data_IF_359716182282
#
_entry.id   IF_359716182282
#
_cell.length_a   1.000
_cell.length_b   1.000
_cell.length_c   1.000
_cell.angle_alpha   90.00
_cell.angle_beta   90.00
_cell.angle_gamma   90.00
#
_symmetry.space_group_name_H-M   'P 1'
#
loop_
_entity.id
_entity.type
_entity.pdbx_description
1 polymer ?
#
# COMPACT_ATOMS: atom_id res chain seq x y z
N UNK A 1 16.64 47.62 -18.18
CA UNK A 1 17.01 46.77 -17.24
C UNK A 1 16.73 45.61 -16.71
N UNK A 2 17.15 44.61 -17.53
CA UNK A 2 17.19 42.68 -17.64
C UNK A 2 17.96 42.70 -16.40
N UNK A 3 17.98 40.95 -15.97
CA UNK A 3 18.52 40.10 -15.69
C UNK A 3 18.75 40.33 -13.94
N UNK A 4 18.00 39.59 -13.34
CA UNK A 4 18.39 38.79 -12.23
C UNK A 4 17.37 37.37 -11.95
N UNK A 5 17.26 36.67 -12.97
CA UNK A 5 17.00 35.44 -13.47
C UNK A 5 18.12 34.36 -12.12
N UNK A 6 17.82 33.75 -10.98
CA UNK A 6 18.42 33.15 -10.18
C UNK A 6 18.38 31.92 -11.11
N UNK A 7 19.49 31.37 -11.60
CA UNK A 7 19.42 29.91 -12.11
C UNK A 7 18.85 29.31 -10.86
N UNK A 8 17.78 28.42 -12.04
CA UNK A 8 16.93 27.08 -11.59
C UNK A 8 17.71 25.99 -10.61
N UNK A 9 17.77 26.23 -9.83
CA UNK A 9 18.26 24.94 -9.45
C UNK A 9 18.11 23.21 -10.00
N UNK A 10 19.17 23.39 -10.91
CA UNK A 10 19.44 22.39 -12.14
C UNK A 10 20.28 20.97 -11.00
N UNK A 11 18.79 19.80 -10.33
CA UNK A 11 19.26 18.64 -9.76
C UNK A 11 19.62 17.86 -10.55
N UNK A 12 21.49 17.54 -10.84
CA UNK A 12 21.90 16.34 -11.50
C UNK A 12 21.28 15.09 -11.34
N UNK A 13 20.77 14.89 -12.06
CA UNK A 13 19.90 14.27 -11.78
C UNK A 13 19.91 13.06 -13.30
N UNK A 14 21.46 12.82 -13.85
CA UNK A 14 21.60 11.99 -14.74
C UNK A 14 21.00 11.20 -14.06
N UNK A 15 20.26 10.09 -15.01
CA UNK A 15 20.65 8.50 -15.13
C UNK A 15 22.31 8.21 -14.56
N UNK A 16 21.79 7.28 -13.17
CA UNK A 16 23.05 6.68 -12.91
C UNK A 16 23.55 6.34 -14.42
N UNK A 17 24.89 6.48 -14.70
CA UNK A 17 25.82 6.21 -15.69
C UNK A 17 25.89 4.49 -15.41
N UNK A 18 26.25 3.54 -16.01
CA UNK A 18 26.46 2.17 -15.93
C UNK A 18 27.64 1.92 -15.20
N UNK A 19 28.71 3.01 -14.77
CA UNK A 19 29.54 2.85 -13.97
C UNK A 19 29.47 2.89 -12.51
N UNK A 20 27.96 3.69 -12.14
CA UNK A 20 27.76 4.11 -11.16
C UNK A 20 26.76 2.57 -10.66
N UNK A 21 26.11 2.26 -11.61
CA UNK A 21 24.65 0.77 -11.11
C UNK A 21 26.08 0.02 -10.70
N UNK A 22 27.28 -0.43 -11.59
CA UNK A 22 28.20 -1.19 -11.30
C UNK A 22 29.29 -1.02 -10.03
N UNK A 23 29.33 0.50 -9.86
CA UNK A 23 29.96 0.68 -8.43
C UNK A 23 28.86 0.05 -7.35
N UNK A 24 27.60 0.21 -7.47
CA UNK A 24 26.95 -0.09 -6.16
C UNK A 24 26.96 -1.66 -6.04
N UNK A 25 27.16 -2.69 -7.22
CA UNK A 25 26.76 -3.91 -7.13
C UNK A 25 28.54 -4.64 -6.89
N UNK A 26 29.72 -3.70 -7.26
CA UNK A 26 30.60 -4.08 -6.49
C UNK A 26 31.74 -3.97 -5.62
N UNK A 27 30.78 -3.85 -4.21
CA UNK A 27 30.71 -4.09 -2.97
C UNK A 27 31.55 -5.51 -2.82
N UNK A 28 32.90 -5.53 -3.12
CA UNK A 28 33.53 -6.54 -2.70
C UNK A 28 33.46 -7.30 -1.54
N UNK A 29 32.88 -8.76 -2.03
CA UNK A 29 32.44 -9.80 -0.83
C UNK A 29 33.73 -10.52 -0.53
N UNK A 30 34.85 -10.37 -1.19
CA UNK A 30 36.17 -10.68 -0.35
C UNK A 30 36.56 -10.48 0.42
N UNK A 31 37.05 -11.26 1.34
CA UNK A 31 37.87 -10.77 2.62
C UNK A 31 38.79 -10.67 2.25
N UNK A 32 40.10 -9.46 2.57
CA UNK A 32 41.09 -9.17 2.15
C UNK A 32 42.30 -10.16 3.39
N UNK A 33 42.69 -11.19 2.24
CA UNK A 33 43.72 -11.60 3.14
C UNK A 33 44.39 -11.28 3.96
N UNK A 34 44.78 -11.83 4.95
CA UNK A 34 45.18 -11.53 6.23
C UNK A 34 44.50 -10.65 7.41
N UNK A 35 42.65 -10.44 7.96
CA UNK A 35 42.51 -9.99 8.74
C UNK A 35 42.50 -11.38 9.82
N UNK A 36 42.73 -11.41 10.74
CA UNK A 36 42.74 -12.62 11.90
C UNK A 36 40.82 -12.42 12.42
N UNK A 37 41.25 -13.85 12.39
CA UNK A 37 39.80 -14.66 13.26
C UNK A 37 39.15 -13.52 14.44
N UNK A 38 40.00 -12.94 15.18
CA UNK A 38 40.40 -12.68 16.36
C UNK A 38 39.28 -10.99 16.43
N UNK A 39 38.97 -10.89 15.64
CA UNK A 39 38.34 -9.16 14.97
C UNK A 39 36.74 -9.28 15.77
N UNK A 40 36.40 -10.42 16.14
CA UNK A 40 34.92 -10.68 16.02
C UNK A 40 33.94 -10.16 17.74
N UNK A 41 34.83 -10.01 18.44
CA UNK A 41 34.37 -9.24 19.51
C UNK A 41 34.28 -7.52 19.99
N UNK A 42 32.82 -7.41 19.95
CA UNK A 42 32.37 -6.63 19.85
C UNK A 42 32.13 -5.41 18.20
N UNK A 43 30.48 -6.42 17.89
CA UNK A 43 29.97 -5.54 17.14
C UNK A 43 29.29 -3.95 17.78
N UNK A 44 29.68 -2.94 17.39
CA UNK A 44 29.30 -1.72 17.24
C UNK A 44 27.73 -1.62 17.62
N UNK A 45 26.64 -1.42 18.09
CA UNK A 45 25.39 -1.51 17.38
C UNK A 45 25.10 -0.43 16.64
N UNK A 46 25.63 0.44 17.05
CA UNK A 46 25.16 1.83 16.14
C UNK A 46 25.96 1.96 14.86
N UNK A 47 27.32 1.13 14.57
CA UNK A 47 27.90 1.51 13.16
C UNK A 47 27.90 -0.17 12.56
N UNK A 48 26.77 -0.20 12.38
CA UNK A 48 26.65 -2.04 12.20
C UNK A 48 27.22 -2.01 10.28
N UNK A 49 27.42 -2.93 9.94
CA UNK A 49 27.90 -3.24 8.35
C UNK A 49 27.00 -2.43 7.49
N UNK A 50 25.61 -2.61 7.23
CA UNK A 50 24.48 -1.82 6.63
C UNK A 50 24.74 -0.16 6.54
N UNK A 51 25.29 0.41 8.04
CA UNK A 51 25.21 2.11 8.33
C UNK A 51 26.40 2.18 7.67
N UNK A 52 27.55 1.67 7.81
CA UNK A 52 28.55 1.49 7.41
C UNK A 52 28.45 2.08 5.46
N UNK A 53 27.99 0.57 4.94
CA UNK A 53 27.49 1.06 3.74
C UNK A 53 27.24 2.17 2.77
N UNK A 54 25.59 2.05 3.96
CA UNK A 54 25.17 3.48 3.10
C UNK A 54 25.47 4.97 3.42
N UNK A 55 26.61 4.49 4.39
CA UNK A 55 27.41 5.84 4.43
C UNK A 55 28.49 5.63 2.98
N UNK A 56 28.89 5.13 3.11
CA UNK A 56 29.88 4.93 1.81
C UNK A 56 29.43 5.08 0.62
N UNK A 57 27.95 4.55 0.06
CA UNK A 57 26.97 5.28 -0.97
C UNK A 57 26.43 6.03 -0.73
N UNK A 58 25.69 7.01 -0.03
CA UNK A 58 25.60 8.27 0.19
C UNK A 58 26.83 9.35 -0.17
N UNK A 59 28.09 9.33 0.12
CA UNK A 59 29.52 9.12 -0.01
C UNK A 59 29.61 9.50 -1.61
N UNK A 60 29.90 8.39 -1.99
CA UNK A 60 29.98 8.13 -3.63
C UNK A 60 28.47 8.81 -4.34
N UNK A 61 27.77 9.15 -3.98
CA UNK A 61 26.31 9.26 -4.66
C UNK A 61 26.08 10.93 -4.42
N UNK A 62 26.38 11.23 -3.57
CA UNK A 62 26.39 12.74 -3.26
C UNK A 62 24.64 13.24 -2.97
N UNK A 63 24.02 12.16 -2.68
CA UNK A 63 22.23 12.38 -2.69
C UNK A 63 21.68 11.10 -2.05
N UNK A 64 20.74 10.52 -1.80
CA UNK A 64 19.94 10.08 -0.73
C UNK A 64 19.68 8.51 -2.09
N UNK A 65 19.49 7.87 -1.83
CA UNK A 65 19.47 6.44 -2.79
C UNK A 65 17.82 6.21 -2.75
N UNK A 66 17.64 5.91 -3.55
CA UNK A 66 15.99 5.28 -3.94
C UNK A 66 15.72 3.62 -4.26
N UNK A 67 15.03 3.72 -3.48
CA UNK A 67 14.08 2.04 -3.71
C UNK A 67 12.62 1.76 -3.77
N UNK A 68 12.67 0.55 -4.57
CA UNK A 68 11.27 -0.02 -4.59
C UNK A 68 11.04 -0.63 -3.24
N UNK A 69 10.03 -1.40 -3.23
CA UNK A 69 9.66 -2.30 -2.49
C UNK A 69 9.00 -1.84 -1.40
N UNK A 70 9.14 -2.47 0.12
CA UNK A 70 8.63 -1.46 1.39
C UNK A 70 9.54 -0.94 2.56
N UNK A 71 9.46 -0.69 3.43
CA UNK A 71 10.40 -0.65 4.91
C UNK A 71 11.17 -1.83 4.91
N UNK A 72 12.37 -1.79 5.21
CA UNK A 72 13.63 -2.53 6.02
C UNK A 72 13.89 -2.63 7.31
N UNK A 73 12.92 -1.54 8.11
CA UNK A 73 12.97 -1.47 9.59
C UNK A 73 12.64 -2.85 10.29
N UNK A 74 13.06 -3.58 10.97
CA UNK A 74 12.81 -4.65 11.67
C UNK A 74 12.36 -4.30 13.04
N UNK A 75 12.12 -2.94 13.53
CA UNK A 75 11.75 -2.28 14.56
C UNK A 75 10.59 -2.06 14.67
N UNK A 76 9.81 -2.30 13.98
CA UNK A 76 8.55 -1.87 14.00
C UNK A 76 7.31 -2.91 14.33
N UNK A 77 6.18 -2.66 15.56
CA UNK A 77 5.61 -4.20 15.80
C UNK A 77 4.96 -4.21 14.73
N UNK A 78 4.60 -5.54 14.46
CA UNK A 78 3.96 -5.94 13.07
C UNK A 78 2.58 -6.79 13.71
N UNK A 79 1.66 -7.29 13.09
CA UNK A 79 0.46 -8.44 13.23
C UNK A 79 0.84 -9.75 14.08
N UNK A 80 1.96 -9.80 14.05
CA UNK A 80 2.98 -11.11 14.88
C UNK A 80 2.63 -10.81 16.12
N UNK A 81 3.03 -9.54 16.93
CA UNK A 81 2.97 -9.00 18.34
C UNK A 81 1.16 -9.36 18.77
N UNK A 82 0.30 -9.71 18.10
CA UNK A 82 -1.28 -9.99 18.37
C UNK A 82 -1.38 -10.94 17.95
N UNK A 83 -2.13 -11.77 18.89
CA UNK A 83 -2.77 -12.91 18.50
C UNK A 83 -4.34 -13.57 18.55
N UNK A 84 -5.38 -14.11 18.29
CA UNK A 84 -6.15 -14.67 18.61
C UNK A 84 -6.76 -15.11 19.74
N UNK A 85 -7.51 -14.65 20.79
CA UNK A 85 -7.99 -16.09 21.97
C UNK A 85 -9.47 -16.32 21.55
N UNK A 86 -9.58 -18.00 20.26
CA UNK A 86 -10.46 -18.21 20.29
C UNK A 86 -11.21 -18.70 21.29
N UNK A 87 -12.42 -18.74 21.01
CA UNK A 87 -14.18 -19.20 21.78
C UNK A 87 -13.77 -20.90 22.42
N UNK A 88 -14.26 -20.82 23.70
CA UNK A 88 -14.24 -22.16 24.32
C UNK A 88 -15.41 -22.59 25.00
N UNK A 89 -15.12 -21.94 26.01
CA UNK A 89 -16.63 -21.95 26.90
C UNK A 89 -18.01 -20.69 27.24
N UNK A 90 -16.95 -19.73 27.45
CA UNK A 90 -17.25 -18.39 27.43
C UNK A 90 -18.41 -18.06 26.31
N UNK A 91 -17.59 -18.05 25.08
CA UNK A 91 -18.60 -18.22 23.98
C UNK A 91 -18.24 -19.70 23.22
N UNK A 92 -19.37 -20.09 22.18
CA UNK A 92 -19.01 -21.13 21.92
C UNK A 92 -18.47 -21.01 20.08
N UNK A 93 -17.29 -21.81 19.74
CA UNK A 93 -16.82 -21.67 18.36
C UNK A 93 -18.14 -22.15 17.28
N UNK A 94 -18.28 -21.58 16.12
CA UNK A 94 -19.18 -22.27 15.26
C UNK A 94 -18.88 -23.43 14.99
N UNK A 95 -19.99 -24.59 14.77
CA UNK A 95 -19.32 -25.54 13.58
C UNK A 95 -19.02 -25.48 12.28
N UNK A 96 -17.37 -25.72 12.10
CA UNK A 96 -16.49 -24.92 10.67
C UNK A 96 -17.26 -25.09 9.52
N UNK A 97 -17.72 -26.74 9.12
CA UNK A 97 -18.36 -27.23 7.90
C UNK A 97 -20.10 -27.20 7.91
N UNK A 98 -20.59 -26.67 9.15
CA UNK A 98 -22.11 -26.66 9.10
C UNK A 98 -22.55 -25.48 9.18
N UNK A 99 -21.74 -24.49 9.73
CA UNK A 99 -22.40 -23.02 9.60
C UNK A 99 -21.30 -21.91 9.12
N UNK A 100 -22.45 -21.15 8.55
CA UNK A 100 -21.11 -20.07 7.19
C UNK A 100 -20.95 -18.52 8.35
N UNK A 101 -19.68 -18.47 7.32
CA UNK A 101 -19.74 -17.00 8.04
C UNK A 101 -19.52 -16.05 7.20
N UNK A 102 -20.59 -14.47 7.38
CA UNK A 102 -20.39 -13.42 6.13
C UNK A 102 -19.25 -12.91 5.78
N UNK A 103 -19.08 -12.85 4.52
CA UNK A 103 -17.25 -12.17 4.43
C UNK A 103 -18.20 -10.44 3.58
N UNK A 104 -19.22 -10.78 3.22
CA UNK A 104 -19.75 -9.26 2.27
C UNK A 104 -19.20 -8.12 2.81
N UNK A 105 -18.72 -7.42 2.56
CA UNK A 105 -18.30 -6.00 2.88
C UNK A 105 -18.87 -4.90 2.33
N UNK A 106 -19.44 -3.91 3.00
CA UNK A 106 -20.20 -2.51 1.84
C UNK A 106 -19.42 -1.58 2.46
N UNK A 107 -19.14 -0.51 1.72
CA UNK A 107 -17.99 0.67 1.44
C UNK A 107 -19.06 1.44 1.10
N UNK A 108 -18.65 2.94 1.86
CA UNK A 108 -19.52 3.88 1.30
C UNK A 108 -21.07 4.37 1.46
N UNK A 109 -21.60 3.16 1.80
CA UNK A 109 -23.01 3.85 1.94
C UNK A 109 -23.19 4.73 3.22
N UNK A 110 -23.94 5.65 2.16
CA UNK A 110 -24.31 7.14 2.98
C UNK A 110 -25.45 7.11 2.38
N UNK A 111 -27.24 7.33 2.93
CA UNK A 111 -27.94 7.05 2.38
C UNK A 111 -28.29 8.34 2.12
N UNK A 112 -28.56 8.76 0.94
CA UNK A 112 -29.44 10.35 0.45
C UNK A 112 -27.78 10.97 -0.16
N UNK A 113 -26.26 10.67 0.00
CA UNK A 113 -25.38 11.06 -0.37
C UNK A 113 -24.61 10.14 -1.55
N UNK A 114 -24.67 8.84 -1.33
CA UNK A 114 -24.28 7.96 -2.22
C UNK A 114 -25.68 7.01 -2.43
N UNK A 115 -25.74 6.68 -4.18
CA UNK A 115 -26.56 6.04 -4.72
C UNK A 115 -25.88 4.67 -4.94
N UNK A 116 -24.87 4.44 -5.21
CA UNK A 116 -24.59 3.10 -5.59
C UNK A 116 -23.23 3.16 -4.77
N UNK A 117 -23.38 1.98 -3.26
CA UNK A 117 -22.23 2.03 -2.63
C UNK A 117 -21.24 0.47 -2.92
N UNK A 118 -19.92 0.67 -2.88
CA UNK A 118 -19.23 -0.28 -3.32
C UNK A 118 -19.65 -1.68 -2.65
N UNK A 119 -20.19 -2.82 -2.94
CA UNK A 119 -20.09 -4.15 -2.66
C UNK A 119 -19.24 -4.96 -2.60
N UNK A 120 -18.77 -5.75 -1.91
CA UNK A 120 -17.87 -6.66 -2.22
C UNK A 120 -17.75 -8.19 -1.93
N UNK A 121 -17.80 -9.02 -1.94
CA UNK A 121 -18.34 -10.20 -1.62
C UNK A 121 -17.33 -11.06 -1.03
N UNK A 122 -15.63 -9.94 -0.38
CA UNK A 122 -15.04 -10.57 0.59
C UNK A 122 -14.08 -9.34 1.20
N UNK A 123 -13.62 -9.19 2.27
CA UNK A 123 -13.30 -7.73 2.83
C UNK A 123 -11.73 -7.73 2.39
N UNK A 124 -11.57 -7.80 1.35
CA UNK A 124 -10.19 -7.36 0.58
C UNK A 124 -10.23 -6.94 -0.48
N UNK A 125 -9.53 -6.25 -0.94
CA UNK A 125 -8.96 -5.86 -2.51
C UNK A 125 -7.85 -5.13 -2.76
N UNK A 126 -7.55 -5.00 -3.69
CA UNK A 126 -6.24 -4.54 -4.30
C UNK A 126 -5.93 -3.26 -4.58
N UNK A 127 -4.93 -2.28 -3.62
CA UNK A 127 -4.31 -1.40 -3.48
C UNK A 127 -4.20 -0.82 -5.29
N UNK A 128 -4.16 0.51 -5.10
CA UNK A 128 -3.84 1.46 -6.07
C UNK A 128 -2.50 1.45 -6.28
N UNK A 129 -2.11 1.12 -7.44
CA UNK A 129 -0.94 1.04 -8.02
C UNK A 129 -1.04 1.33 -9.80
N UNK A 130 -0.31 2.43 -10.02
CA UNK A 130 -0.19 3.28 -11.23
C UNK A 130 0.31 2.51 -12.30
N UNK A 131 -0.69 2.75 -13.97
CA UNK A 131 0.43 2.41 -15.09
C UNK A 131 1.43 3.16 -14.73
N UNK A 132 2.67 2.32 -15.65
CA UNK A 132 4.08 3.48 -15.21
C UNK A 132 5.05 2.74 -14.11
N UNK A 133 4.18 2.55 -12.63
CA UNK A 133 4.81 2.22 -11.79
C UNK A 133 4.82 -0.05 -11.92
N UNK A 134 3.56 -0.20 -12.35
CA UNK A 134 3.34 -1.44 -12.96
C UNK A 134 2.91 -1.72 -14.61
N UNK A 135 3.33 -2.83 -15.48
CA UNK A 135 2.89 -3.00 -16.43
C UNK A 135 1.13 -2.89 -17.12
N UNK A 136 1.06 -3.48 -18.09
CA UNK A 136 -0.02 -3.13 -18.26
C UNK A 136 -1.01 -4.40 -18.24
N UNK A 137 -0.10 -5.65 -18.35
CA UNK A 137 -0.67 -7.07 -18.35
C UNK A 137 -0.57 -6.84 -17.00
N UNK A 138 0.18 -6.76 -15.99
CA UNK A 138 0.17 -6.85 -14.20
C UNK A 138 -1.52 -5.94 -13.95
N UNK A 139 -1.76 -4.81 -14.14
CA UNK A 139 -3.04 -4.59 -13.68
C UNK A 139 -3.94 -4.93 -14.26
N UNK A 140 -4.19 -5.60 -15.19
CA UNK A 140 -5.33 -6.47 -16.09
C UNK A 140 -5.30 -8.16 -15.29
N UNK A 141 -3.81 -8.44 -14.82
CA UNK A 141 -4.23 -9.61 -14.25
C UNK A 141 -4.93 -9.18 -12.87
N UNK A 142 -4.60 -8.24 -12.38
CA UNK A 142 -4.82 -8.16 -10.46
C UNK A 142 -6.54 -7.91 -11.13
N UNK A 143 -6.63 -6.85 -12.40
CA UNK A 143 -8.45 -6.93 -12.30
C UNK A 143 -8.92 -8.11 -12.69
N UNK A 144 -8.83 -8.80 -13.42
CA UNK A 144 -9.36 -10.24 -13.56
C UNK A 144 -9.19 -11.18 -12.20
N UNK A 145 -8.10 -10.94 -12.21
CA UNK A 145 -7.84 -11.88 -10.59
C UNK A 145 -9.38 -11.01 -9.09
N UNK A 146 -9.04 -9.69 -8.95
CA UNK A 146 -10.29 -9.34 -7.85
C UNK A 146 -12.16 -9.59 -8.31
N UNK A 147 -11.99 -9.58 -9.59
CA UNK A 147 -13.15 -9.34 -10.01
C UNK A 147 -13.63 -11.23 -9.86
N UNK A 148 -12.96 -12.20 -10.16
CA UNK A 148 -13.21 -13.41 -10.19
C UNK A 148 -13.74 -13.51 -8.44
N UNK A 149 -13.47 -12.95 -7.38
CA UNK A 149 -13.83 -13.22 -6.50
C UNK A 149 -15.12 -11.88 -6.00
N UNK A 150 -15.29 -11.19 -6.73
CA UNK A 150 -16.47 -10.21 -6.55
C UNK A 150 -15.62 -8.90 -5.76
N UNK A 151 -14.06 -8.69 -6.06
CA UNK A 151 -13.37 -7.67 -5.52
C UNK A 151 -13.32 -6.97 -6.33
N UNK A 152 -12.61 -5.59 -5.73
CA UNK A 152 -12.02 -4.62 -6.67
C UNK A 152 -10.90 -4.45 -6.66
N UNK A 153 -10.16 -3.59 -7.76
CA UNK A 153 -8.99 -2.69 -8.09
C UNK A 153 -8.92 -0.96 -8.08
N UNK A 154 -7.53 -0.38 -8.47
CA UNK A 154 -7.91 1.10 -8.23
C UNK A 154 -6.89 1.16 -9.13
N UNK A 155 -7.03 2.04 -9.82
CA UNK A 155 -5.96 2.28 -11.05
C UNK A 155 -4.66 3.22 -10.50
N UNK A 156 -4.47 3.81 -9.40
CA UNK A 156 -3.15 4.41 -9.03
C UNK A 156 -3.23 5.63 -9.79
N UNK A 157 -2.24 6.54 -9.17
CA UNK A 157 -1.87 7.48 -10.33
C UNK A 157 -1.55 6.86 -11.70
N UNK A 158 -1.75 7.94 -12.36
CA UNK A 158 -1.40 8.28 -13.71
C UNK A 158 -2.72 7.76 -14.89
N UNK A 159 -3.77 7.70 -14.28
CA UNK A 159 -5.37 7.27 -15.31
C UNK A 159 -5.90 6.17 -15.09
N UNK A 160 -6.74 6.02 -15.73
CA UNK A 160 -7.49 4.66 -16.08
C UNK A 160 -6.95 4.18 -17.18
N UNK A 161 -6.15 2.85 -17.54
CA UNK A 161 -5.89 2.02 -18.55
C UNK A 161 -7.71 1.28 -19.16
N UNK A 162 -7.79 1.53 -20.48
CA UNK A 162 -9.30 0.55 -21.26
C UNK A 162 -8.98 -1.24 -20.67
N UNK A 163 -7.44 -1.46 -20.52
CA UNK A 163 -7.72 -2.90 -20.63
C UNK A 163 -8.03 -3.35 -18.73
N UNK A 164 -7.59 -2.54 -18.10
CA UNK A 164 -7.70 -2.45 -16.63
C UNK A 164 -9.00 -2.66 -16.64
N UNK A 165 -9.87 -1.25 -17.07
CA UNK A 165 -11.30 -1.26 -17.07
C UNK A 165 -12.20 -2.25 -17.26
N UNK A 166 -11.86 -2.55 -18.16
CA UNK A 166 -12.22 -4.01 -19.35
C UNK A 166 -12.06 -5.24 -17.71
N UNK A 167 -10.63 -5.15 -17.44
CA UNK A 167 -10.55 -6.64 -16.71
C UNK A 167 -11.53 -6.24 -15.01
N UNK A 168 -11.64 -4.75 -14.73
CA UNK A 168 -12.17 -4.86 -13.42
C UNK A 168 -13.99 -4.74 -13.35
N UNK A 169 -14.69 -5.57 -12.65
CA UNK A 169 -16.09 -5.66 -12.21
C UNK A 169 -16.41 -3.78 -11.23
N UNK A 170 -15.47 -3.94 -10.65
CA UNK A 170 -15.14 -2.69 -9.93
C UNK A 170 -13.67 -2.16 -9.82
N UNK A 171 -13.83 -0.62 -10.65
CA UNK A 171 -12.77 -0.05 -10.12
C UNK A 171 -13.20 1.26 -9.67
N UNK A 172 -11.64 1.72 -8.87
CA UNK A 172 -11.54 3.19 -7.77
C UNK A 172 -10.50 3.99 -8.60
N UNK A 173 -10.86 5.10 -8.84
CA UNK A 173 -10.43 5.99 -9.56
C UNK A 173 -9.41 7.01 -8.45
N UNK A 174 -8.11 6.87 -9.26
CA UNK A 174 -7.33 7.82 -8.05
C UNK A 174 -7.03 8.84 -8.32
N UNK A 175 -7.65 9.96 -7.92
CA UNK A 175 -7.51 11.60 -8.48
C UNK A 175 -6.15 11.91 -7.48
N UNK A 176 -5.02 11.87 -7.71
CA UNK A 176 -3.49 12.76 -7.45
C UNK A 176 -3.73 14.23 -7.38
N UNK A 177 -2.56 14.40 -6.58
CA UNK A 177 -2.43 16.05 -6.36
C UNK A 177 -2.06 16.64 -8.09
N UNK A 178 -1.37 15.70 -9.13
CA UNK A 178 -0.65 16.35 -10.15
C UNK A 178 -2.00 16.04 -11.51
N UNK A 179 -2.71 15.68 -11.15
CA UNK A 179 -3.99 15.14 -11.62
C UNK A 179 -4.03 14.86 -13.13
N UNK A 180 -2.69 13.66 -13.59
CA UNK A 180 -2.88 13.22 -14.64
C UNK A 180 -3.70 12.14 -15.22
N UNK A 181 -3.83 12.75 -16.29
CA UNK A 181 -5.17 12.25 -16.71
C UNK A 181 -6.88 12.26 -15.99
N UNK A 182 -6.62 13.67 -15.28
CA UNK A 182 -7.94 13.57 -14.93
C UNK A 182 -8.79 14.02 -15.53
N UNK A 183 -10.02 12.93 -16.02
CA UNK A 183 -11.02 12.90 -17.63
C UNK A 183 -12.38 13.14 -16.14
N UNK A 184 -13.13 13.91 -16.69
CA UNK A 184 -15.01 13.20 -16.48
C UNK A 184 -15.42 12.44 -17.15
N UNK A 185 -15.07 11.62 -18.13
CA UNK A 185 -15.33 10.56 -18.61
C UNK A 185 -15.08 9.40 -17.87
N UNK A 186 -13.78 9.48 -17.46
CA UNK A 186 -13.28 8.39 -16.53
C UNK A 186 -13.83 8.81 -14.98
N UNK A 187 -13.79 9.74 -14.56
CA UNK A 187 -14.69 9.89 -13.16
C UNK A 187 -15.91 9.13 -13.35
N UNK A 188 -16.85 9.22 -14.65
CA UNK A 188 -17.97 8.48 -14.50
C UNK A 188 -18.38 7.03 -14.88
N UNK A 189 -16.97 6.45 -15.33
CA UNK A 189 -16.66 5.42 -15.58
C UNK A 189 -16.61 4.39 -14.31
N UNK A 190 -15.94 5.25 -13.34
CA UNK A 190 -15.08 4.45 -12.32
C UNK A 190 -16.75 4.22 -10.99
N UNK A 191 -15.90 3.09 -10.22
CA UNK A 191 -17.37 2.90 -9.14
C UNK A 191 -17.02 3.97 -7.80
N UNK A 192 -16.18 4.45 -7.63
CA UNK A 192 -15.50 5.13 -6.92
C UNK A 192 -14.70 6.06 -6.95
N UNK A 193 -14.39 7.09 -6.57
CA UNK A 193 -13.01 8.09 -6.41
C UNK A 193 -12.18 8.11 -5.20
N UNK A 194 -10.79 7.83 -5.63
CA UNK A 194 -10.16 7.82 -4.69
C UNK A 194 -9.22 9.25 -4.32
N UNK A 195 -9.51 9.85 -3.68
CA UNK A 195 -8.33 11.17 -3.21
C UNK A 195 -7.30 10.54 -2.61
N UNK A 196 -5.85 11.06 -3.06
CA UNK A 196 -4.91 10.61 -2.20
C UNK A 196 -4.19 11.93 -1.78
N UNK A 197 -3.53 11.69 -0.43
CA UNK A 197 -3.09 13.18 0.08
C UNK A 197 -1.54 12.38 0.85
N UNK A 198 -1.42 11.29 0.65
CA UNK A 198 -0.05 10.23 1.02
C UNK A 198 -0.14 8.78 0.68
N UNK A 199 0.93 8.27 1.15
CA UNK A 199 0.56 7.05 1.26
C UNK A 199 1.75 6.39 2.28
N UNK A 200 1.74 5.21 2.81
CA UNK A 200 2.56 4.45 3.99
C UNK A 200 4.20 4.58 3.78
N UNK A 201 4.67 4.27 2.36
CA UNK A 201 5.64 4.48 2.01
C UNK A 201 6.78 5.69 1.76
N UNK A 202 5.86 6.52 1.77
CA UNK A 202 6.30 7.91 1.28
C UNK A 202 5.81 9.41 2.05
N UNK A 203 5.26 8.62 3.09
CA UNK A 203 4.59 10.28 3.84
C UNK A 203 4.96 11.55 3.53
N UNK A 204 4.24 12.59 3.42
CA UNK A 204 4.83 14.12 3.08
C UNK A 204 5.52 14.22 1.65
N UNK A 205 5.38 13.30 0.45
CA UNK A 205 6.02 13.16 -0.61
C UNK A 205 5.06 12.78 -1.17
N UNK A 206 5.34 13.46 -3.02
CA UNK A 206 4.98 12.81 -4.31
C UNK A 206 5.00 11.66 -4.54
N UNK A 207 4.23 11.62 -6.13
CA UNK A 207 4.90 10.24 -6.39
C UNK A 207 6.05 10.46 -6.75
N UNK A 208 6.51 8.99 -7.42
CA UNK A 208 7.89 9.00 -7.81
C UNK A 208 7.92 7.92 -9.34
N UNK A 209 8.18 8.47 -10.26
CA UNK A 209 8.20 7.73 -11.52
C UNK A 209 9.71 8.12 -12.47
N UNK A 210 10.87 7.34 -12.20
CA UNK A 210 11.88 7.55 -13.26
C UNK A 210 11.91 7.48 -14.34
N UNK A 211 12.54 8.55 -15.19
CA UNK A 211 12.64 8.41 -17.04
C UNK A 211 13.13 7.35 -17.35
N UNK A 212 13.32 6.41 -16.84
CA UNK A 212 13.84 4.94 -17.60
C UNK A 212 12.56 3.98 -17.69
N UNK A 213 11.70 4.43 -17.12
CA UNK A 213 10.00 3.69 -17.04
C UNK A 213 8.59 4.51 -17.72
N UNK A 214 9.06 5.75 -18.25
CA UNK A 214 8.42 6.73 -18.86
C UNK A 214 8.61 6.60 -20.25
N UNK A 215 7.31 5.39 -20.42
CA UNK A 215 8.13 5.20 -22.01
C UNK A 215 6.44 6.24 -22.60
N UNK A 216 6.58 5.55 -24.44
CA UNK A 216 5.64 6.55 -24.83
C UNK A 216 4.31 6.52 -24.93
N UNK A 217 3.59 5.23 -24.46
CA UNK A 217 2.53 5.08 -23.59
C UNK A 217 2.08 5.69 -22.28
N UNK A 218 3.32 5.97 -21.28
CA UNK A 218 3.13 6.53 -20.22
C UNK A 218 3.32 8.01 -20.13
N UNK A 219 4.26 8.35 -21.46
CA UNK A 219 4.18 9.52 -21.47
C UNK A 219 3.47 10.36 -21.94
N UNK A 220 1.98 9.98 -23.32
CA UNK A 220 1.33 9.95 -23.54
C UNK A 220 -0.41 10.15 -22.70
N UNK A 221 -0.20 8.94 -21.66
CA UNK A 221 -1.12 9.06 -21.27
C UNK A 221 -1.03 10.20 -19.80
N UNK A 222 0.08 11.00 -19.21
CA UNK A 222 0.53 11.75 -18.53
C UNK A 222 0.77 12.99 -19.14
N UNK A 223 0.37 13.05 -20.16
CA UNK A 223 0.71 14.47 -21.12
C UNK A 223 2.10 14.95 -20.45
N UNK A 224 2.89 14.25 -20.34
CA UNK A 224 4.81 14.50 -19.93
C UNK A 224 5.86 14.00 -21.10
N UNK A 225 6.88 15.03 -20.58
CA UNK A 225 7.83 13.96 -21.47
C UNK A 225 8.31 12.48 -21.54
N UNK A 226 8.92 11.90 -22.42
CA UNK A 226 9.20 10.78 -22.53
C UNK A 226 10.86 10.63 -22.07
N UNK A 227 10.91 10.14 -21.21
CA UNK A 227 12.40 9.44 -20.58
C UNK A 227 12.62 10.71 -19.53
N UNK A 228 12.20 10.97 -18.83
CA UNK A 228 11.55 12.52 -18.08
C UNK A 228 11.67 11.52 -16.51
N UNK A 229 12.37 11.93 -15.50
CA UNK A 229 11.63 11.52 -14.18
C UNK A 229 10.11 12.54 -13.78
N UNK A 230 9.18 11.19 -13.34
CA UNK A 230 8.24 12.32 -12.96
C UNK A 230 7.86 12.41 -11.85
N UNK A 231 8.20 13.49 -11.04
CA UNK A 231 7.55 14.07 -9.61
C UNK A 231 6.10 14.33 -9.67
N UNK A 232 5.21 13.96 -8.90
CA UNK A 232 3.80 14.40 -8.70
C UNK A 232 4.29 15.67 -7.62
N UNK A 233 2.88 16.60 -7.36
CA UNK A 233 2.97 17.56 -6.74
C UNK A 233 2.57 16.78 -5.10
N UNK A 234 2.83 17.51 -4.12
CA UNK A 234 2.81 16.51 -2.91
C UNK A 234 1.17 17.30 -2.28
N UNK A 235 0.90 18.24 -3.00
CA UNK A 235 -0.54 19.12 -2.35
C UNK A 235 -1.35 19.12 -3.28
N UNK A 236 -3.04 18.45 -3.22
CA UNK A 236 -3.85 19.21 -4.24
C UNK A 236 -3.10 20.76 -4.20
N UNK A 237 -4.15 21.05 -5.39
CA UNK A 237 -3.71 22.63 -5.98
C UNK A 237 -5.17 23.58 -5.57
N UNK A 238 -5.94 22.49 -5.09
CA UNK A 238 -7.43 23.26 -5.18
C UNK A 238 -7.81 23.29 -3.70
N UNK A 239 -7.24 22.43 -2.86
CA UNK A 239 -7.59 22.52 -1.21
C UNK A 239 -6.23 22.37 -0.34
N UNK A 240 -6.40 23.59 0.57
CA UNK A 240 -5.36 23.78 1.51
C UNK A 240 -5.84 23.44 2.73
N UNK A 241 -7.34 23.24 3.21
CA UNK A 241 -7.62 22.59 4.67
C UNK A 241 -8.91 22.30 4.57
N UNK A 242 -9.11 22.07 5.54
CA UNK A 242 -10.67 21.02 5.85
C UNK A 242 -11.98 21.64 4.80
N UNK A 243 -11.85 22.80 4.95
CA UNK A 243 -13.25 23.32 4.18
C UNK A 243 -13.33 23.27 2.44
N UNK A 244 -11.75 23.74 2.10
CA UNK A 244 -11.44 23.62 0.80
C UNK A 244 -11.87 21.88 0.11
N UNK A 245 -11.22 20.80 1.09
CA UNK A 245 -11.07 19.71 0.64
C UNK A 245 -12.56 19.31 0.76
N UNK A 246 -14.00 20.25 1.76
CA UNK A 246 -15.17 19.58 1.55
C UNK A 246 -15.78 19.74 -0.05
N UNK A 247 -15.75 21.27 0.13
CA UNK A 247 -15.90 22.16 -1.53
C UNK A 247 -15.22 20.78 -2.36
N UNK A 248 -13.96 20.24 -2.79
CA UNK A 248 -13.71 19.54 -3.82
C UNK A 248 -14.52 18.12 -3.95
N UNK A 249 -14.82 17.39 -2.53
CA UNK A 249 -15.49 15.97 -2.52
C UNK A 249 -17.38 16.84 -2.99
N UNK A 250 -17.75 17.91 -2.74
CA UNK A 250 -19.04 17.89 -3.34
C UNK A 250 -19.02 18.14 -4.61
N UNK A 251 -17.80 18.92 -5.70
CA UNK A 251 -17.57 18.69 -6.59
C UNK A 251 -17.36 17.38 -7.23
N UNK A 252 -17.01 16.35 -6.59
CA UNK A 252 -16.67 15.39 -7.42
C UNK A 252 -17.83 14.02 -7.11
N UNK A 253 -18.60 14.65 -5.88
CA UNK A 253 -20.32 14.34 -6.35
C UNK A 253 -20.64 14.94 -7.23
N UNK A 254 -20.89 15.95 -7.64
CA UNK A 254 -21.74 16.37 -8.61
C UNK A 254 -21.00 16.21 -10.14
N UNK A 255 -19.88 16.28 -10.05
CA UNK A 255 -19.42 15.35 -11.40
C UNK A 255 -19.82 13.96 -11.47
N UNK A 256 -20.47 12.84 -10.35
CA UNK A 256 -20.49 11.74 -10.62
C UNK A 256 -21.81 11.63 -10.52
N UNK A 257 -22.58 12.59 -10.37
CA UNK A 257 -24.26 12.89 -10.00
C UNK A 257 -24.41 11.91 -8.44
N UNK A 258 -23.65 12.36 -8.03
CA UNK A 258 -23.76 11.61 -6.47
C UNK A 258 -24.15 9.79 -6.49
N UNK A 259 -23.43 9.40 -7.56
CA UNK A 259 -23.38 7.97 -7.89
C UNK A 259 -22.93 7.23 -7.13
N UNK A 260 -21.19 7.33 -6.83
CA UNK A 260 -20.47 6.49 -6.62
C UNK A 260 -19.80 7.08 -5.00
N UNK A 261 -19.12 6.69 -4.40
CA UNK A 261 -18.53 6.80 -3.35
C UNK A 261 -17.25 7.52 -3.36
N UNK A 262 -16.95 8.71 -2.74
CA UNK A 262 -15.96 9.37 -1.96
C UNK A 262 -14.39 8.90 -0.91
N UNK A 263 -13.69 7.97 -1.73
CA UNK A 263 -12.33 7.94 -0.69
C UNK A 263 -11.47 8.63 -0.27
N UNK A 264 -10.77 9.10 0.48
CA UNK A 264 -9.63 9.61 0.88
C UNK A 264 -8.41 8.51 1.71
N UNK A 265 -7.38 8.55 0.45
CA UNK A 265 -5.94 7.93 1.16
C UNK A 265 -4.98 8.61 1.36
N UNK A 266 -4.76 7.81 2.93
CA UNK A 266 -3.92 9.07 3.85
C UNK A 266 -2.41 7.80 3.97
N UNK A 267 -1.19 8.47 4.51
CA UNK A 267 -0.09 7.52 4.86
C UNK A 267 -0.63 7.68 6.07
N UNK A 268 -0.46 6.79 7.03
CA UNK A 268 -0.35 6.77 8.74
C UNK A 268 0.65 7.92 9.07
N UNK A 269 0.14 8.98 9.34
CA UNK A 269 1.15 9.91 10.56
C UNK A 269 0.92 10.08 11.63
N UNK A 270 -0.76 11.13 11.39
CA UNK A 270 -1.50 11.51 12.58
C UNK A 270 -2.47 10.91 12.82
N UNK A 271 -3.07 9.79 12.20
CA UNK A 271 -4.21 9.31 11.84
C UNK A 271 -5.13 9.37 12.73
N UNK A 272 -5.60 10.13 14.14
CA UNK A 272 -5.82 10.39 14.97
C UNK A 272 -6.79 12.04 14.16
N UNK A 273 -6.37 12.78 14.04
CA UNK A 273 -6.36 13.81 13.65
C UNK A 273 -6.74 14.07 12.22
N UNK A 274 -5.78 13.33 11.58
CA UNK A 274 -6.15 12.99 10.12
C UNK A 274 -7.23 12.95 9.13
N UNK A 275 -7.92 11.29 10.27
CA UNK A 275 -9.22 10.97 9.83
C UNK A 275 -10.31 11.55 10.67
N UNK A 276 -10.43 12.58 11.66
CA UNK A 276 -11.04 13.12 11.93
C UNK A 276 -11.41 14.74 11.13
N UNK A 277 -10.59 15.20 10.59
CA UNK A 277 -10.52 16.29 9.70
C UNK A 277 -11.30 15.47 8.38
N UNK A 278 -10.74 14.56 7.55
CA UNK A 278 -11.30 14.02 6.32
C UNK A 278 -12.82 13.36 6.35
N UNK A 279 -13.69 12.79 7.58
CA UNK A 279 -14.84 12.62 8.24
C UNK A 279 -15.50 13.47 8.20
N UNK A 280 -14.75 15.01 8.68
CA UNK A 280 -15.83 15.60 8.79
C UNK A 280 -15.79 16.64 7.20
N UNK A 281 -14.81 16.82 6.53
CA UNK A 281 -15.19 17.06 5.20
C UNK A 281 -15.92 16.23 4.74
N UNK A 282 -16.25 15.38 4.51
CA UNK A 282 -17.73 14.69 3.93
C UNK A 282 -17.00 13.15 3.40
N UNK A 283 -16.30 13.05 3.52
CA UNK A 283 -15.39 11.53 2.55
C UNK A 283 -16.32 10.18 3.18
N UNK A 284 -16.71 9.35 2.16
CA UNK A 284 -17.28 7.76 2.72
C UNK A 284 -16.69 7.06 2.93
N UNK A 285 -15.10 6.80 2.75
CA UNK A 285 -14.63 5.79 3.28
C UNK A 285 -13.04 6.07 3.13
N UNK A 286 -12.22 5.81 4.30
CA UNK A 286 -10.74 6.42 4.39
C UNK A 286 -9.63 5.50 4.43
N UNK A 287 -8.72 5.27 3.97
CA UNK A 287 -7.84 4.22 3.72
C UNK A 287 -6.47 5.47 4.11
N UNK A 288 -6.13 4.33 5.74
CA UNK A 288 -4.89 4.49 6.59
C UNK A 288 -4.03 3.34 5.84
N UNK A 289 -2.96 3.99 5.15
CA UNK A 289 -1.67 3.58 4.65
C UNK A 289 -0.84 3.63 5.54
N UNK A 290 -0.14 1.96 6.65
CA UNK A 290 0.76 2.09 7.65
C UNK A 290 2.08 2.02 7.11
N UNK A 291 3.05 2.46 7.71
CA UNK A 291 4.45 2.69 7.68
C UNK A 291 5.41 0.96 6.59
N UNK A 292 4.73 -0.01 6.72
CA UNK A 292 5.22 -1.46 6.49
C UNK A 292 4.50 -1.31 4.92
N UNK A 293 3.86 0.03 4.07
CA UNK A 293 3.54 0.13 2.66
C UNK A 293 4.42 0.08 2.19
N UNK A 294 4.02 -0.34 0.72
CA UNK A 294 4.97 -0.46 -0.64
C UNK A 294 4.80 0.37 -1.56
N UNK A 295 5.90 0.71 -2.29
CA UNK A 295 5.48 1.64 -3.67
C UNK A 295 6.77 1.05 -4.66
N UNK A 296 6.44 1.53 -5.66
CA UNK A 296 7.45 1.16 -6.64
C UNK A 296 8.69 1.98 -6.87
N UNK A 297 8.78 3.32 -6.43
CA UNK A 297 9.63 4.04 -5.80
C UNK A 297 9.58 4.87 -4.97
N UNK A 298 10.87 5.47 -3.96
CA UNK A 298 10.70 6.07 -2.90
C UNK A 298 12.24 6.23 -2.33
N UNK A 299 12.73 7.44 -1.99
CA UNK A 299 13.77 7.59 -1.18
C UNK A 299 13.89 6.77 0.34
N UNK A 300 15.06 6.10 0.20
CA UNK A 300 15.01 5.08 1.06
C UNK A 300 14.68 5.67 2.80
N UNK A 301 15.19 6.57 2.96
CA UNK A 301 14.75 7.41 4.09
C UNK A 301 13.64 7.60 4.71
N UNK A 302 12.74 8.01 3.48
CA UNK A 302 11.18 8.12 4.03
C UNK A 302 10.53 6.57 4.28
N UNK A 303 11.15 5.36 3.32
CA UNK A 303 10.35 4.11 3.74
C UNK A 303 11.14 3.68 5.39
N UNK A 304 11.73 3.95 5.39
CA UNK A 304 12.57 3.10 7.02
C UNK A 304 12.27 4.22 8.30
N UNK A 305 12.45 5.92 7.64
CA UNK A 305 11.85 6.38 9.10
C UNK A 305 11.26 7.12 8.81
N UNK A 306 10.10 7.49 8.43
CA UNK A 306 8.64 7.72 8.54
C UNK A 306 6.96 6.81 8.30
N UNK A 307 6.05 7.76 8.97
CA UNK A 307 4.86 6.75 9.09
C UNK A 307 4.88 6.36 10.21
N UNK A 308 3.93 5.95 11.19
CA UNK A 308 3.50 4.88 12.24
C UNK A 308 3.05 3.36 11.65
N UNK A 309 3.32 2.54 12.70
CA UNK A 309 3.16 1.04 12.06
C UNK A 309 1.42 0.32 11.87
N UNK A 310 0.53 -0.11 11.60
CA UNK A 310 -0.17 -0.17 10.64
C UNK A 310 -1.09 -0.66 12.04
N UNK A 311 -1.25 -1.16 12.72
CA UNK A 311 -1.64 -2.11 13.72
C UNK A 311 -2.07 -0.54 14.64
N UNK A 312 -1.26 0.29 14.75
CA UNK A 312 -1.32 1.50 16.05
C UNK A 312 -2.65 2.55 14.91
N UNK A 313 -2.25 2.80 13.87
CA UNK A 313 -2.99 3.59 13.41
C UNK A 313 -4.52 3.09 12.97
N UNK A 314 -4.74 1.98 12.49
CA UNK A 314 -6.26 1.34 12.70
C UNK A 314 -7.12 1.84 13.93
N UNK A 315 -6.79 1.60 14.95
CA UNK A 315 -7.04 1.80 16.54
C UNK A 315 -7.20 3.86 16.68
N UNK A 316 -6.12 4.11 16.27
CA UNK A 316 -6.57 5.47 16.63
C UNK A 316 -7.26 6.22 15.40
N UNK A 317 -7.44 5.72 13.95
CA UNK A 317 -8.47 5.91 12.67
C UNK A 317 -10.05 5.74 13.32
N UNK A 318 -9.95 4.64 13.93
CA UNK A 318 -11.54 4.01 14.35
C UNK A 318 -11.81 4.57 15.77
N UNK A 319 -10.93 5.26 16.74
CA UNK A 319 -10.98 6.22 17.94
C UNK A 319 -11.59 7.04 17.08
N UNK A 320 -10.72 7.89 16.29
CA UNK A 320 -11.07 9.22 15.48
C UNK A 320 -12.67 9.30 15.00
N UNK A 321 -13.23 8.41 14.87
CA UNK A 321 -14.44 8.11 14.04
C UNK A 321 -15.22 7.87 14.91
N UNK A 322 -15.59 6.94 16.07
CA UNK A 322 -15.96 7.17 17.26
C UNK A 322 -16.28 8.73 17.84
N UNK A 323 -15.01 9.30 18.00
CA UNK A 323 -14.57 10.21 19.21
C UNK A 323 -15.89 11.20 18.18
N UNK A 324 -15.86 11.53 16.76
CA UNK A 324 -16.69 12.20 15.78
C UNK A 324 -18.28 11.99 15.64
N UNK A 325 -18.41 10.58 16.24
CA UNK A 325 -19.29 10.09 15.99
C UNK A 325 -20.04 9.79 14.52
N UNK A 326 -19.07 8.96 13.79
CA UNK A 326 -18.99 8.57 12.43
C UNK A 326 -18.79 7.54 11.78
N UNK A 327 -18.61 6.55 12.97
CA UNK A 327 -18.11 5.42 12.76
C UNK A 327 -19.25 4.60 11.71
N UNK A 328 -20.12 4.75 11.87
CA UNK A 328 -21.58 4.10 11.19
C UNK A 328 -21.93 4.77 9.89
N UNK A 329 -20.84 5.71 9.52
CA UNK A 329 -21.38 6.84 8.72
C UNK A 329 -20.19 6.53 7.33
N UNK A 330 -18.78 6.44 8.19
CA UNK A 330 -17.50 6.34 7.27
C UNK A 330 -16.79 4.90 7.18
N UNK A 331 -16.79 4.37 6.53
CA UNK A 331 -15.88 3.06 6.37
C UNK A 331 -14.37 3.30 6.71
N UNK A 332 -13.87 2.74 7.40
CA UNK A 332 -12.18 2.51 7.45
C UNK A 332 -11.49 1.55 6.62
N UNK A 333 -10.88 1.52 5.84
CA UNK A 333 -9.59 0.22 5.25
C UNK A 333 -8.35 0.86 5.67
N UNK A 334 -7.72 -0.23 6.13
CA UNK A 334 -6.34 -0.66 6.84
C UNK A 334 -6.07 -1.21 5.25
N UNK A 335 -4.14 -0.01 5.15
CA UNK A 335 -3.34 -0.93 3.91
C UNK A 335 -1.98 -0.69 4.52
N UNK A 336 -1.22 -1.17 3.96
CA UNK A 336 0.16 -1.40 4.11
C UNK A 336 1.03 -2.72 5.17
N UNK A 337 1.67 -3.40 4.72
CA UNK A 337 2.57 -4.97 5.60
C UNK A 337 1.29 -5.80 5.34
N UNK A 338 -0.04 -5.80 4.88
CA UNK A 338 -0.74 -6.92 5.06
C UNK A 338 -0.45 -8.22 4.50
N UNK A 339 0.10 -9.16 5.21
CA UNK A 339 0.73 -10.76 3.97
C UNK A 339 -0.16 -11.88 3.96
N UNK A 340 -1.38 -11.91 4.92
CA UNK A 340 -2.32 -13.23 5.03
C UNK A 340 -3.81 -12.70 5.55
N UNK A 341 -4.45 -13.87 5.51
CA UNK A 341 -5.94 -14.04 6.20
C UNK A 341 -5.82 -13.35 7.45
N UNK A 342 -5.04 -14.23 8.29
CA UNK A 342 -4.99 -13.80 9.41
C UNK A 342 -4.61 -12.39 9.84
N UNK A 343 -3.47 -11.95 8.85
CA UNK A 343 -3.10 -9.99 9.10
C UNK A 343 -4.90 -9.17 9.17
N UNK A 344 -5.03 -9.89 7.99
CA UNK A 344 -7.24 -9.33 7.51
C UNK A 344 -7.82 -9.11 8.85
N UNK A 345 -7.79 -10.43 9.65
CA UNK A 345 -8.33 -10.68 10.46
C UNK A 345 -8.56 -9.72 11.41
N UNK A 346 -6.85 -9.47 11.55
CA UNK A 346 -6.42 -8.56 12.91
C UNK A 346 -7.11 -7.38 12.74
N UNK A 347 -6.74 -7.03 11.52
CA UNK A 347 -7.22 -5.53 11.17
C UNK A 347 -8.25 -5.28 11.09
N UNK A 348 -9.48 -6.14 10.67
CA UNK A 348 -10.61 -5.94 11.29
C UNK A 348 -11.28 -5.98 12.66
N UNK A 349 -10.23 -7.11 13.38
CA UNK A 349 -10.32 -7.22 14.92
C UNK A 349 -9.75 -6.00 15.46
N UNK A 350 -8.89 -5.06 14.88
CA UNK A 350 -8.88 -3.48 15.30
C UNK A 350 -9.72 -2.65 15.08
N UNK A 351 -10.71 -3.10 13.89
CA UNK A 351 -12.16 -1.75 13.73
C UNK A 351 -11.70 -1.24 12.29
N UNK A 352 -10.93 -1.84 11.02
CA UNK A 352 -11.05 -1.66 10.48
C UNK A 352 -12.17 -2.57 9.60
N UNK A 353 -12.55 -1.62 8.28
CA UNK A 353 -14.02 -2.06 7.52
C UNK A 353 -13.71 -2.90 6.32
N UNK A 354 -12.05 -2.93 5.91
CA UNK A 354 -11.85 -3.34 4.72
C UNK A 354 -10.45 -3.25 4.90
N UNK A 355 -9.77 -4.54 4.09
CA UNK A 355 -8.45 -4.32 3.59
C UNK A 355 -7.54 -4.11 2.30
N UNK A 356 -6.60 -3.31 2.26
CA UNK A 356 -6.25 -3.10 0.58
C UNK A 356 -5.01 -3.70 0.69
N UNK A 357 -4.65 -4.90 -0.37
CA UNK A 357 -3.72 -5.51 -0.27
C UNK A 357 -3.06 -4.81 -1.66
N UNK A 358 -1.31 -4.13 -1.70
CA UNK A 358 -0.34 -3.99 -3.07
C UNK A 358 0.71 -5.24 -2.93
N UNK A 359 1.75 -5.33 -2.34
CA UNK A 359 3.07 -6.33 -2.72
C UNK A 359 2.28 -7.68 -2.40
N UNK A 360 1.44 -7.86 -1.47
CA UNK A 360 1.08 -9.28 -1.24
C UNK A 360 0.27 -9.96 -2.52
N UNK A 361 -0.56 -8.64 -3.16
CA UNK A 361 -1.39 -8.84 -4.46
C UNK A 361 -0.20 -9.14 -5.74
N UNK A 362 0.99 -8.25 -5.56
CA UNK A 362 1.95 -8.60 -6.40
C UNK A 362 2.73 -10.36 -6.40
N UNK A 363 2.93 -9.98 -4.97
CA UNK A 363 3.41 -11.52 -4.97
C UNK A 363 2.37 -12.74 -5.50
N UNK A 364 1.55 -13.05 -4.88
CA UNK A 364 0.29 -13.66 -5.57
C UNK A 364 0.86 -13.43 -7.36
N UNK A 365 0.58 -12.47 -7.99
CA UNK A 365 0.58 -12.66 -9.61
C UNK A 365 2.16 -12.79 -10.25
N UNK A 366 3.04 -13.00 -9.10
CA UNK A 366 4.35 -13.40 -9.51
C UNK A 366 5.41 -13.04 -9.71
N UNK A 367 5.10 -11.80 -8.75
CA UNK A 367 6.41 -10.80 -8.42
C UNK A 367 7.44 -11.92 -7.39
N UNK A 368 8.47 -11.82 -7.11
CA UNK A 368 9.98 -12.82 -6.73
C UNK A 368 9.83 -14.16 -7.00
N UNK A 369 9.16 -14.46 -8.14
CA UNK A 369 8.95 -15.78 -8.62
C UNK A 369 10.75 -16.40 -9.04
N UNK A 370 10.63 -17.32 -8.80
CA UNK A 370 12.26 -18.01 -8.86
C UNK A 370 12.30 -18.36 -10.50
N UNK A 371 11.55 -18.40 -10.90
CA UNK A 371 11.35 -18.62 -13.07
C UNK A 371 12.68 -18.21 -13.33
N UNK A 372 13.01 -16.78 -13.41
CA UNK A 372 13.81 -16.21 -13.68
C UNK A 372 15.17 -15.93 -12.94
N UNK A 373 15.89 -16.64 -12.16
CA UNK A 373 17.08 -16.91 -11.25
C UNK A 373 18.01 -15.85 -11.48
N UNK A 374 18.00 -16.08 -13.14
CA UNK A 374 19.36 -15.58 -13.88
C UNK A 374 19.19 -13.80 -14.01
N UNK A 375 18.47 -13.45 -14.32
CA UNK A 375 17.61 -12.04 -14.49
C UNK A 375 17.77 -11.75 -13.22
N UNK A 376 17.68 -12.34 -11.67
CA UNK A 376 17.79 -11.58 -10.31
C UNK A 376 19.33 -11.40 -10.07
N UNK A 377 20.05 -12.18 -10.72
CA UNK A 377 21.16 -12.21 -10.40
C UNK A 377 21.94 -11.00 -10.85
N UNK A 378 21.83 -10.74 -12.41
CA UNK A 378 22.12 -9.29 -12.95
C UNK A 378 21.95 -8.40 -12.64
N UNK A 379 20.90 -8.39 -11.30
CA UNK A 379 20.52 -7.09 -10.87
C UNK A 379 20.96 -7.23 -9.31
N UNK A 380 22.29 -7.87 -9.06
CA UNK A 380 22.62 -8.15 -7.58
C UNK A 380 21.38 -8.88 -6.86
N UNK A 381 20.42 -9.20 -7.34
CA UNK A 381 19.18 -9.58 -5.67
C UNK A 381 19.25 -11.25 -6.36
N UNK A 382 18.25 -11.68 -5.51
CA UNK A 382 17.69 -13.00 -5.59
C UNK A 382 16.48 -13.22 -5.23
N UNK A 383 15.81 -14.11 -5.82
CA UNK A 383 14.52 -14.37 -5.56
C UNK A 383 13.86 -14.11 -3.96
N UNK A 384 12.93 -13.36 -3.68
CA UNK A 384 12.23 -13.14 -2.38
C UNK A 384 13.21 -11.93 -2.01
N UNK A 385 14.15 -11.31 -2.35
CA UNK A 385 14.63 -9.74 -1.71
C UNK A 385 14.91 -9.03 -2.78
N UNK A 386 13.95 -8.99 -3.85
CA UNK A 386 14.13 -8.06 -4.88
C UNK A 386 13.71 -6.96 -4.62
N UNK A 387 13.90 -5.57 -4.87
CA UNK A 387 14.04 -4.29 -4.85
C UNK A 387 14.10 -3.26 -5.62
N UNK A 388 14.20 -3.80 -6.94
CA UNK A 388 14.32 -3.39 -8.01
C UNK A 388 12.71 -2.73 -9.22
N UNK A 389 12.02 -2.00 -8.36
CA UNK A 389 10.80 -1.70 -8.89
C UNK A 389 11.15 -0.34 -9.74
N UNK A 390 11.82 0.09 -9.07
CA UNK A 390 11.87 1.50 -9.72
C UNK A 390 12.53 1.72 -10.99
N UNK A 391 13.32 0.83 -11.34
CA UNK A 391 14.70 0.24 -12.49
C UNK A 391 13.57 0.21 -13.77
N UNK A 392 12.64 -0.07 -13.92
CA UNK A 392 11.91 -0.72 -15.21
C UNK A 392 12.76 -2.13 -15.51
N UNK A 393 13.38 -2.63 -15.08
CA UNK A 393 14.51 -4.18 -15.14
C UNK A 393 13.68 -4.93 -14.20
N UNK A 394 12.46 -5.23 -14.24
CA UNK A 394 11.51 -6.40 -13.47
C UNK A 394 11.61 -7.64 -14.26
N UNK A 395 12.38 -8.67 -13.24
CA UNK A 395 12.52 -9.68 -13.86
C UNK A 395 11.17 -10.52 -13.85
N UNK A 396 10.21 -10.33 -13.75
CA UNK A 396 9.04 -10.78 -14.04
C UNK A 396 7.59 -10.29 -14.82
N UNK A 397 8.61 -9.46 -15.09
CA UNK A 397 7.48 -8.51 -16.19
C UNK A 397 6.60 -7.61 -15.39
N UNK A 398 6.44 -7.56 -14.08
CA UNK A 398 5.31 -6.92 -13.24
C UNK A 398 5.46 -5.47 -13.14
N UNK A 399 6.31 -5.25 -12.69
CA UNK A 399 6.82 -3.23 -12.66
C UNK A 399 8.21 -2.65 -13.52
N UNK A 400 7.26 -3.00 -14.66
CA UNK A 400 8.36 -2.58 -15.84
C UNK A 400 7.44 -2.11 -17.22
N UNK A 401 8.11 -1.21 -17.93
CA UNK A 401 7.63 -0.58 -19.16
C UNK A 401 8.40 -0.99 -20.69
N UNK A 402 9.27 -2.19 -20.15
CA UNK A 402 10.02 -2.88 -21.54
C UNK A 402 8.67 -3.62 -21.98
N UNK A 403 8.35 -3.55 -23.25
CA UNK A 403 7.71 -4.49 -24.19
C UNK A 403 7.87 -5.53 -23.98
N UNK A 404 9.27 -6.67 -23.93
CA UNK A 404 9.64 -7.79 -24.00
C UNK A 404 9.77 -8.53 -22.53
N UNK A 405 9.94 -7.62 -21.42
CA UNK A 405 9.60 -8.35 -20.13
C UNK A 405 7.99 -8.22 -19.95
N UNK A 406 7.55 -7.37 -19.83
CA UNK A 406 5.82 -7.54 -19.58
C UNK A 406 5.21 -8.41 -20.58
N UNK A 407 6.00 -8.99 -21.59
CA UNK A 407 5.52 -10.10 -21.89
C UNK A 407 5.57 -11.69 -20.99
N UNK A 408 6.47 -11.55 -20.30
CA UNK A 408 6.54 -12.41 -18.85
C UNK A 408 5.12 -12.80 -17.83
N UNK A 409 4.39 -11.69 -18.04
CA UNK A 409 3.32 -11.84 -17.12
C UNK A 409 2.47 -12.22 -18.01
N UNK A 410 1.41 -14.01 -18.02
CA UNK A 410 0.74 -14.79 -18.42
C UNK A 410 -0.65 -13.94 -17.81
N UNK A 411 -1.20 -12.71 -18.27
CA UNK A 411 -2.41 -12.93 -17.95
C UNK A 411 -3.21 -13.45 -17.55
N UNK A 412 -3.73 -14.72 -17.73
CA UNK A 412 -4.52 -15.74 -17.51
C UNK A 412 -4.23 -16.26 -16.41
N UNK A 413 -2.93 -16.82 -16.58
CA UNK A 413 -2.46 -18.17 -15.42
C UNK A 413 -2.07 -17.17 -14.12
N UNK A 414 -1.89 -15.34 -14.31
CA UNK A 414 -1.54 -14.51 -12.93
C UNK A 414 -3.24 -14.35 -12.43
N UNK A 415 -4.11 -13.70 -13.26
CA UNK A 415 -5.53 -13.72 -12.73
C UNK A 415 -5.87 -14.71 -11.74
N UNK A 416 -5.70 -16.18 -12.32
CA UNK A 416 -6.17 -17.14 -11.39
C UNK A 416 -5.88 -17.44 -10.20
N UNK A 417 -4.14 -16.80 -9.67
CA UNK A 417 -3.35 -16.65 -8.90
C UNK A 417 -3.64 -15.87 -7.95
N UNK A 418 -3.97 -15.05 -8.47
CA UNK A 418 -4.82 -13.85 -7.53
C UNK A 418 -5.84 -13.87 -7.13
N UNK A 419 -6.75 -14.64 -7.85
CA UNK A 419 -8.10 -15.08 -7.20
C UNK A 419 -8.03 -16.23 -6.38
N UNK A 420 -7.11 -16.93 -6.20
CA UNK A 420 -7.20 -18.07 -5.53
C UNK A 420 -6.28 -17.52 -4.36
N UNK A 421 -5.48 -17.06 -4.42
CA UNK A 421 -4.77 -15.72 -3.25
C UNK A 421 -5.58 -15.30 -1.88
N UNK A 422 -6.63 -14.77 -2.95
CA UNK A 422 -8.13 -13.70 -2.45
C UNK A 422 -8.87 -14.74 -1.87
N UNK A 423 -8.90 -15.57 -2.63
CA UNK A 423 -10.14 -16.86 -2.03
C UNK A 423 -9.53 -17.54 -0.36
N UNK A 424 -8.11 -17.35 -0.86
CA UNK A 424 -6.97 -18.44 0.80
C UNK A 424 -7.70 -17.38 1.79
N UNK A 425 -6.73 -16.09 1.36
CA UNK A 425 -7.29 -15.01 2.62
C UNK A 425 -8.42 -14.99 3.50
N UNK A 426 -9.40 -15.17 2.69
CA UNK A 426 -10.67 -14.82 3.00
C UNK A 426 -11.55 -16.49 3.66
N UNK A 427 -10.90 -17.39 3.56
CA UNK A 427 -11.16 -18.55 4.27
C UNK A 427 -10.23 -18.80 5.54
N UNK A 428 -9.02 -17.63 5.69
CA UNK A 428 -7.99 -17.39 6.90
C UNK A 428 -8.84 -16.90 7.79
N UNK A 429 -10.00 -15.82 7.21
CA UNK A 429 -10.39 -14.77 8.04
C UNK A 429 -12.00 -15.45 8.28
N UNK A 430 -12.07 -16.16 7.59
CA UNK A 430 -13.65 -16.90 7.83
C UNK A 430 -13.20 -18.23 9.10
N UNK A 431 -12.37 -18.81 8.94
CA UNK A 431 -12.06 -19.54 9.85
C UNK A 431 -11.53 -19.26 11.72
N UNK A 432 -10.43 -17.69 11.21
CA UNK A 432 -10.62 -17.27 12.74
C UNK A 432 -11.78 -16.76 13.25
N UNK A 433 -12.88 -15.92 12.29
CA UNK A 433 -14.07 -15.25 13.02
C UNK A 433 -14.96 -16.95 13.39
N UNK A 434 -15.02 -17.87 12.88
CA UNK A 434 -15.73 -19.08 13.12
C UNK A 434 -15.30 -19.46 14.77
N UNK A 435 -13.78 -19.21 14.76
CA UNK A 435 -13.19 -20.04 15.53
C UNK A 435 -13.39 -18.93 17.25
N UNK A 436 -13.67 -17.93 16.89
CA UNK A 436 -14.24 -16.64 18.23
C UNK A 436 -15.04 -16.75 17.98
N UNK A 437 -15.90 -17.78 17.68
CA UNK A 437 -17.71 -17.96 18.09
C UNK A 437 -18.57 -16.64 16.97
N UNK A 438 -18.00 -16.30 15.93
CA UNK A 438 -18.81 -15.16 14.92
C UNK A 438 -18.78 -15.73 13.83
N UNK A 439 -20.62 -15.30 13.29
CA UNK A 439 -21.13 -15.72 12.26
C UNK A 439 -20.72 -14.53 10.72
N UNK A 440 -20.03 -13.77 11.25
CA UNK A 440 -20.24 -12.44 10.15
C UNK A 440 -18.66 -11.97 10.59
N UNK A 441 -17.48 -12.15 9.45
CA UNK A 441 -15.77 -11.19 9.98
C UNK A 441 -16.11 -9.88 10.09
N UNK A 442 -17.16 -9.00 10.25
CA UNK A 442 -17.01 -7.95 10.94
C UNK A 442 -17.50 -7.94 12.22
N UNK A 443 -17.58 -8.83 12.58
CA UNK A 443 -17.93 -9.15 14.31
C UNK A 443 -17.14 -9.28 15.00
N UNK A 444 -15.73 -9.65 14.20
CA UNK A 444 -14.59 -9.15 15.03
C UNK A 444 -13.92 -8.34 16.00
N UNK A 445 -13.62 -8.10 17.15
CA UNK A 445 -13.23 -7.34 17.51
C UNK A 445 -12.21 -7.17 18.33
N UNK A 446 -11.18 -6.48 19.10
CA UNK A 446 -10.41 -6.30 20.12
C UNK A 446 -10.27 -7.34 21.17
N UNK A 447 -11.45 -7.58 21.87
CA UNK A 447 -11.61 -8.65 22.52
C UNK A 447 -11.36 -9.68 22.06
N UNK A 448 -10.97 -10.34 20.62
CA UNK A 448 -10.65 -11.72 20.07
C UNK A 448 -9.25 -11.81 20.23
N UNK A 449 -9.01 -10.45 20.37
CA UNK A 449 -7.40 -10.53 20.21
C UNK A 449 -6.58 -10.22 21.55
N UNK A 450 -5.39 -10.46 21.95
CA UNK A 450 -4.35 -10.33 23.14
C UNK A 450 -2.85 -10.10 22.48
N UNK A 451 -2.26 -8.99 22.90
CA UNK A 451 -1.07 -8.90 22.86
C UNK A 451 0.23 -9.75 23.70
N UNK A 452 1.01 -9.84 22.34
CA UNK A 452 2.03 -11.00 22.98
C UNK A 452 3.42 -9.89 23.52
N UNK A 453 3.49 -8.50 23.38
CA UNK A 453 4.42 -7.57 23.68
C UNK A 453 3.86 -6.40 24.58
N UNK A 454 4.54 -5.51 25.43
CA UNK A 454 4.07 -4.32 25.89
C UNK A 454 3.95 -3.66 24.97
N UNK A 455 4.77 -3.54 24.02
CA UNK A 455 4.59 -2.56 22.76
C UNK A 455 3.55 -2.59 21.96
N UNK A 456 3.26 -3.88 21.97
CA UNK A 456 1.93 -3.74 21.16
C UNK A 456 0.46 -3.53 22.19
N UNK A 457 0.83 -4.04 22.91
CA UNK A 457 -0.44 -3.33 24.02
C UNK A 457 -0.64 -2.31 24.20
N UNK A 458 0.35 -1.49 24.21
CA UNK A 458 0.66 0.43 24.52
C UNK A 458 0.26 1.05 23.20
N UNK A 459 0.35 0.51 22.08
CA UNK A 459 -0.05 1.13 20.67
C UNK A 459 -1.36 0.66 20.11
N UNK A 460 -1.67 -0.27 20.64
CA UNK A 460 -3.17 -0.88 19.99
C UNK A 460 -4.64 -0.82 21.50
N UNK A 461 -3.85 -0.65 22.22
CA UNK A 461 -5.01 -0.54 23.47
C UNK A 461 -5.49 -2.17 23.45
N UNK A 462 -4.81 -3.24 23.18
CA UNK A 462 -5.18 -4.80 22.73
C UNK A 462 -4.67 -5.28 24.36
N UNK A 463 -5.39 -6.03 24.91
CA UNK A 463 -5.06 -6.49 26.38
C UNK A 463 -3.73 -6.91 26.39
N UNK A 464 -2.86 -7.22 27.31
CA UNK A 464 -1.77 -8.14 26.82
C UNK A 464 -2.07 -9.56 27.42
N UNK A 465 -1.06 -10.37 26.95
CA UNK A 465 -1.83 -11.77 27.38
C UNK A 465 -1.43 -12.74 28.56
N UNK A 466 -2.47 -13.16 28.87
CA UNK A 466 -2.28 -13.80 30.33
C UNK A 466 -2.45 -12.34 30.96
N UNK A 467 -3.41 -11.64 31.15
CA UNK A 467 -3.72 -10.41 31.92
C UNK A 467 -4.67 -10.08 31.74
N UNK A 468 -5.87 -10.44 32.29
CA UNK A 468 -7.33 -10.25 32.20
C UNK A 468 -7.38 -8.30 32.38
N UNK A 469 -6.80 -7.57 33.62
CA UNK A 469 -7.19 -6.55 34.11
C UNK A 469 -6.43 -5.45 33.17
N UNK A 470 -7.02 -4.34 32.97
CA UNK A 470 -6.39 -3.28 31.98
C UNK A 470 -5.45 -2.88 32.84
N UNK A 471 -4.18 -2.67 32.01
CA UNK A 471 -3.35 -1.18 32.20
C UNK A 471 -3.37 -0.16 32.82
N UNK A 472 -4.02 0.80 33.93
CA UNK A 472 -3.79 2.17 33.90
C UNK A 472 -2.00 2.48 33.70
N UNK A 473 -1.88 2.87 33.11
CA UNK A 473 -0.82 3.63 32.98
C UNK A 473 -0.80 5.28 33.33
#
# INVERSE_FOLDING_TARGET
MADDMTPAYEYPFDAPTEEAVAMVDGADSARPAGVPASYTKGHSTRWTPASISEIHALSRLGRYQIRGFNTFNQRLPTFDDLTFVPATMTRLPLEGYRENCETRTVLGARPGLVENPIELNIPIYIASMSFGALSAPAKAALGYGASKVGSMTCTGEGGMLEDEREASSLLVYQMTPSRYMLDLEHLRMADGIELVVGQGAKPGTGGLLLGMKVSDRVAGMRTLPKGVDQRSTVRHPDFLGADDMQVKIEELREATDYKVPIFLKMGATRPRYDVAIAAKAGVDVIVVDGAEGGTGASPELLLDHTGIPLISSIRAAREALDDCGMSDEVSLVAAGGVRSGTDVAKCLALGADAVMIGTAGLIALGCNSPRYFDDYAVLGTTPGQCHHCHTGLCPVGVATQDPELEKRVDVAAASERVARFLTAMTMEVSLLAKACGKSNVHNLEVEDLRALSLEASAFTGVKLAGIDRPYNW
#
